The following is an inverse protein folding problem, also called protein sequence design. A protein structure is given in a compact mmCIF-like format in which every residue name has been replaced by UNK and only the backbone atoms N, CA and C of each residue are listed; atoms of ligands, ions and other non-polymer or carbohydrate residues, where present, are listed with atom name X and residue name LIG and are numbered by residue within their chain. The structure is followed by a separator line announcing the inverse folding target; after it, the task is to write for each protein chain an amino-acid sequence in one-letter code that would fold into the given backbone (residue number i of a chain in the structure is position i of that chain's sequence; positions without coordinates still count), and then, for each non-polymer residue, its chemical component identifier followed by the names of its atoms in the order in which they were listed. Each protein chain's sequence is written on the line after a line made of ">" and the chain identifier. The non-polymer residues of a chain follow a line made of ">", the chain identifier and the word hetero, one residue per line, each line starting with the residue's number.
data_IF_098688527277
#
_entry.id   IF_098688527277
#
_cell.length_a   1.000
_cell.length_b   1.000
_cell.length_c   1.000
_cell.angle_alpha   90.00
_cell.angle_beta   90.00
_cell.angle_gamma   90.00
#
_symmetry.space_group_name_H-M   'P 1'
#
loop_
_entity.id
_entity.type
_entity.pdbx_description
1 polymer ?
#
# COMPACT_ATOMS: atom_id res chain seq x y z
N UNK A 1 39.37 49.69 36.08
CA UNK A 1 40.08 48.88 35.18
C UNK A 1 39.98 47.88 34.88
N UNK A 2 40.23 46.70 35.78
CA UNK A 2 39.87 44.95 35.36
C UNK A 2 38.89 44.52 35.35
N UNK A 3 37.67 45.27 36.20
CA UNK A 3 36.35 45.16 35.39
C UNK A 3 35.95 45.41 34.10
N UNK A 4 36.34 46.48 33.73
CA UNK A 4 35.96 47.24 32.27
C UNK A 4 36.47 45.42 30.84
N UNK A 5 37.59 45.17 31.25
CA UNK A 5 37.99 44.47 30.71
C UNK A 5 37.40 43.09 30.91
N UNK A 6 36.89 42.36 32.25
CA UNK A 6 35.99 41.32 32.26
C UNK A 6 34.95 41.33 31.74
N UNK A 7 34.26 42.54 31.76
CA UNK A 7 33.19 42.95 30.84
C UNK A 7 32.99 42.63 29.23
N UNK A 8 34.29 43.62 28.79
CA UNK A 8 34.35 43.43 27.76
C UNK A 8 35.27 41.88 26.69
N UNK A 9 35.52 41.17 27.61
CA UNK A 9 35.66 39.69 27.43
C UNK A 9 34.41 39.03 27.53
N UNK A 10 33.79 38.70 28.38
CA UNK A 10 32.29 38.45 28.73
C UNK A 10 31.39 38.90 27.24
N UNK A 11 31.30 39.63 27.32
CA UNK A 11 30.58 40.33 25.71
C UNK A 11 30.90 39.61 24.51
N UNK A 12 32.63 39.74 24.33
CA UNK A 12 33.19 38.90 23.16
C UNK A 12 32.54 37.26 23.28
N UNK A 13 32.89 36.95 24.22
CA UNK A 13 32.66 35.44 24.24
C UNK A 13 31.36 35.27 23.95
N UNK A 14 30.39 35.92 24.83
CA UNK A 14 28.50 35.79 24.23
C UNK A 14 28.45 36.26 22.86
N UNK A 15 28.94 36.99 22.19
CA UNK A 15 28.98 36.88 20.82
C UNK A 15 29.87 35.98 19.66
N UNK A 16 30.55 35.69 19.83
CA UNK A 16 31.68 34.36 19.23
C UNK A 16 30.45 33.06 19.83
N UNK A 17 29.96 32.50 20.85
CA UNK A 17 29.25 31.63 21.34
C UNK A 17 27.67 31.49 20.64
N UNK A 18 27.15 32.83 19.75
CA UNK A 18 26.15 33.12 19.53
C UNK A 18 26.54 32.71 17.93
N UNK A 19 27.40 33.26 17.14
CA UNK A 19 28.18 32.93 15.95
C UNK A 19 28.53 31.54 15.58
N UNK A 20 28.99 30.92 16.41
CA UNK A 20 29.42 29.13 16.52
C UNK A 20 27.82 28.62 16.45
N UNK A 21 27.08 28.88 17.16
CA UNK A 21 25.57 28.14 17.32
C UNK A 21 24.54 28.41 15.94
N UNK A 22 25.25 29.48 15.73
CA UNK A 22 23.87 30.06 14.70
C UNK A 22 24.79 29.12 13.02
N UNK A 23 25.84 29.20 13.33
CA UNK A 23 27.25 28.22 11.94
C UNK A 23 26.09 27.11 12.37
N UNK A 24 26.18 26.43 13.51
CA UNK A 24 25.96 24.67 13.26
C UNK A 24 24.52 24.23 13.59
N UNK A 25 23.73 25.34 13.14
CA UNK A 25 22.33 25.62 13.19
C UNK A 25 21.99 25.29 11.63
N UNK A 26 23.18 25.31 10.51
CA UNK A 26 22.36 25.39 9.48
C UNK A 26 22.59 24.04 8.51
N UNK A 27 23.02 23.37 8.61
CA UNK A 27 23.05 21.76 8.05
C UNK A 27 21.01 21.15 8.49
N UNK A 28 20.79 21.97 7.68
CA UNK A 28 19.16 21.36 7.15
C UNK A 28 19.22 19.85 6.19
N UNK A 29 18.96 18.67 6.91
CA UNK A 29 19.30 17.41 6.43
C UNK A 29 18.50 18.02 4.95
N UNK A 30 19.52 17.95 3.74
CA UNK A 30 19.65 18.58 2.53
C UNK A 30 18.52 16.85 2.04
N UNK A 31 17.56 17.19 1.76
CA UNK A 31 16.91 16.26 1.12
C UNK A 31 17.82 14.95 -0.22
N UNK A 32 17.52 13.94 0.42
CA UNK A 32 18.49 13.60 -0.32
C UNK A 32 18.09 13.19 -1.84
N UNK A 33 18.99 12.84 -2.52
CA UNK A 33 18.70 12.84 -4.20
C UNK A 33 17.56 11.85 -4.37
N UNK A 34 16.60 11.94 -4.92
CA UNK A 34 15.69 10.90 -5.17
C UNK A 34 16.35 10.24 -6.39
N UNK A 35 16.24 8.95 -5.78
CA UNK A 35 16.44 7.88 -7.19
C UNK A 35 15.01 6.97 -7.71
N UNK A 36 14.91 6.93 -8.86
CA UNK A 36 14.10 6.26 -9.63
C UNK A 36 14.27 4.41 -8.63
N UNK A 37 13.00 4.07 -8.71
CA UNK A 37 13.03 2.40 -7.70
C UNK A 37 12.19 2.00 -8.95
N UNK A 38 12.63 0.61 -8.78
CA UNK A 38 12.05 -0.42 -9.58
C UNK A 38 11.00 -0.89 -8.39
N UNK A 39 9.62 -0.69 -9.15
CA UNK A 39 8.25 -1.04 -8.68
C UNK A 39 8.44 -2.65 -8.12
N UNK A 40 8.92 -3.44 -8.62
CA UNK A 40 8.97 -5.13 -8.52
C UNK A 40 10.43 -5.41 -8.56
N UNK A 41 10.21 -5.91 -7.15
CA UNK A 41 11.13 -7.53 -7.34
C UNK A 41 11.56 -8.45 -8.33
N UNK A 42 12.50 -9.41 -8.71
CA UNK A 42 12.56 -10.19 -9.77
C UNK A 42 11.40 -11.14 -9.68
N UNK A 43 11.15 -11.70 -8.37
CA UNK A 43 10.08 -12.86 -8.22
C UNK A 43 8.75 -11.91 -8.42
N UNK A 44 8.53 -10.81 -7.67
CA UNK A 44 7.22 -10.43 -8.28
C UNK A 44 6.54 -10.36 -9.28
N UNK A 45 8.19 -9.35 -10.53
CA UNK A 45 8.19 -9.35 -11.61
C UNK A 45 7.55 -10.43 -12.48
N UNK A 46 8.29 -11.63 -12.50
CA UNK A 46 8.08 -12.72 -12.93
C UNK A 46 6.69 -13.63 -12.48
N UNK A 47 6.07 -13.39 -11.24
CA UNK A 47 4.90 -13.87 -10.40
C UNK A 47 3.68 -12.72 -11.30
N UNK A 48 4.19 -11.40 -11.45
CA UNK A 48 2.99 -10.68 -12.42
C UNK A 48 2.88 -10.97 -13.62
N UNK A 49 4.05 -11.60 -14.17
CA UNK A 49 3.64 -12.15 -15.34
C UNK A 49 2.66 -13.18 -15.77
N UNK A 50 3.38 -13.96 -14.65
CA UNK A 50 2.16 -15.29 -14.71
C UNK A 50 1.11 -15.37 -14.52
N UNK A 51 0.88 -14.23 -13.48
CA UNK A 51 -0.85 -14.03 -13.45
C UNK A 51 -1.38 -13.31 -14.45
N UNK A 52 -0.20 -12.22 -14.99
CA UNK A 52 -1.54 -11.24 -16.15
C UNK A 52 -1.57 -12.95 -17.78
N UNK A 53 -0.97 -13.90 -17.62
CA UNK A 53 -0.78 -14.89 -18.77
C UNK A 53 -1.91 -16.06 -18.59
N UNK A 54 -2.28 -16.23 -16.85
CA UNK A 54 -2.88 -17.46 -16.45
C UNK A 54 -3.99 -16.69 -16.39
N UNK A 55 -4.47 -15.41 -16.25
CA UNK A 55 -5.94 -14.71 -16.14
C UNK A 55 -5.81 -13.20 -16.90
N UNK A 56 -6.51 -14.06 -18.08
CA UNK A 56 -6.60 -13.02 -19.26
C UNK A 56 -7.69 -12.18 -18.94
N UNK A 57 -8.66 -12.62 -18.63
CA UNK A 57 -9.73 -11.84 -18.22
C UNK A 57 -10.03 -11.16 -17.27
N UNK A 58 -8.95 -11.13 -15.99
CA UNK A 58 -8.85 -10.22 -14.99
C UNK A 58 -8.18 -9.29 -14.96
N UNK A 59 -7.64 -8.17 -14.29
CA UNK A 59 -7.64 -7.02 -14.00
C UNK A 59 -6.54 -7.08 -12.84
N UNK A 60 -5.09 -7.05 -12.67
CA UNK A 60 -4.47 -7.55 -11.97
C UNK A 60 -3.62 -6.17 -11.44
N UNK A 61 -3.79 -5.77 -9.91
CA UNK A 61 -3.22 -4.24 -9.49
C UNK A 61 -1.86 -4.75 -8.89
N UNK A 62 -1.04 -4.13 -8.97
CA UNK A 62 0.12 -4.38 -8.38
C UNK A 62 0.32 -2.90 -6.97
N UNK A 63 0.99 -3.26 -5.83
CA UNK A 63 1.23 -2.52 -4.72
C UNK A 63 0.05 -2.19 -4.48
N UNK A 64 -1.13 -2.64 -4.27
CA UNK A 64 -2.28 -2.17 -3.90
C UNK A 64 -2.27 -1.61 -2.23
N UNK A 65 -2.79 0.17 -2.07
CA UNK A 65 -2.79 -0.06 -0.51
C UNK A 65 -4.20 -0.49 -0.10
N UNK A 66 -3.65 -0.68 1.59
CA UNK A 66 -4.34 -1.32 2.20
C UNK A 66 -5.80 -0.33 2.65
N UNK A 67 -5.53 0.97 2.25
CA UNK A 67 -6.81 2.26 2.52
C UNK A 67 -7.30 2.12 1.10
N UNK A 68 -7.11 1.38 0.06
CA UNK A 68 -7.95 1.56 -1.18
C UNK A 68 -8.73 0.15 -0.49
N UNK A 69 -8.38 -0.55 0.01
CA UNK A 69 -9.23 -2.01 0.11
C UNK A 69 -10.10 -1.71 1.84
N UNK A 70 -9.42 -1.29 2.73
CA UNK A 70 -10.16 -1.48 3.81
C UNK A 70 -11.14 0.30 4.36
N UNK A 71 -12.06 -0.21 4.56
CA UNK A 71 -12.47 1.02 4.79
C UNK A 71 -13.05 1.31 6.32
N UNK A 72 -12.80 1.41 7.59
CA UNK A 72 -12.85 1.69 8.90
C UNK A 72 -13.57 2.93 9.52
N UNK A 73 -14.37 2.78 10.94
CA UNK A 73 -14.79 4.10 11.30
C UNK A 73 -13.84 4.57 12.15
N UNK A 74 -12.72 3.76 12.89
CA UNK A 74 -12.36 4.23 13.62
C UNK A 74 -10.71 4.31 13.33
N UNK A 75 -9.99 6.05 13.30
CA UNK A 75 -8.54 6.28 12.99
C UNK A 75 -7.72 5.04 13.52
N UNK A 76 -8.02 5.00 15.05
CA UNK A 76 -6.90 3.86 15.31
C UNK A 76 -6.59 2.74 14.83
N UNK A 77 -7.66 2.08 14.49
CA UNK A 77 -7.42 0.77 13.23
C UNK A 77 -6.98 1.56 12.08
N UNK A 78 -7.45 2.50 11.49
CA UNK A 78 -7.17 2.96 10.43
C UNK A 78 -5.20 3.08 10.15
N UNK A 79 -5.01 3.99 11.60
CA UNK A 79 -3.53 3.94 11.54
C UNK A 79 -2.45 2.54 11.21
N UNK A 80 -3.06 1.41 11.89
CA UNK A 80 -2.41 0.25 12.25
C UNK A 80 -2.03 -0.27 11.16
N UNK A 81 -2.85 0.01 9.54
CA UNK A 81 -2.91 -0.63 8.42
C UNK A 81 -2.74 0.26 7.32
N UNK A 82 -2.71 1.49 7.32
CA UNK A 82 -1.89 2.45 6.40
C UNK A 82 -0.84 3.00 5.86
N UNK A 83 0.14 1.89 6.42
CA UNK A 83 1.21 2.08 5.65
C UNK A 83 1.77 0.56 5.14
N UNK A 84 0.33 -0.39 5.17
CA UNK A 84 0.53 -1.58 4.75
C UNK A 84 0.12 -1.38 2.97
N UNK A 85 0.91 -2.26 2.59
CA UNK A 85 0.69 -3.02 1.09
C UNK A 85 0.22 -3.84 -0.03
N UNK A 86 -0.05 -4.46 -0.43
CA UNK A 86 -0.61 -5.47 -0.56
C UNK A 86 0.10 -5.63 -2.46
N UNK A 87 1.00 -7.38 -2.45
CA UNK A 87 1.93 -7.45 -3.74
C UNK A 87 1.15 -7.69 -4.80
N UNK A 88 -0.32 -8.36 -4.72
CA UNK A 88 -0.99 -7.79 -5.90
C UNK A 88 -2.43 -8.21 -5.47
N UNK A 89 -3.19 -7.51 -5.91
CA UNK A 89 -5.14 -7.34 -6.10
C UNK A 89 -5.57 -7.90 -7.62
N UNK A 90 -6.34 -8.93 -7.60
CA UNK A 90 -7.24 -9.36 -8.61
C UNK A 90 -7.97 -8.88 -8.63
N UNK A 91 -8.41 -8.19 -9.77
CA UNK A 91 -9.64 -7.74 -10.18
C UNK A 91 -10.58 -8.57 -10.73
N UNK A 92 -11.92 -8.83 -10.82
CA UNK A 92 -12.99 -9.42 -11.55
C UNK A 92 -13.38 -8.49 -13.02
N UNK A 93 -14.33 -8.39 -13.86
CA UNK A 93 -14.57 -8.22 -15.01
C UNK A 93 -15.27 -6.90 -14.67
N UNK A 94 -16.02 -6.53 -13.48
CA UNK A 94 -16.51 -5.10 -13.58
C UNK A 94 -15.70 -4.38 -12.11
N UNK A 95 -14.47 -4.50 -11.97
CA UNK A 95 -13.81 -3.74 -11.38
C UNK A 95 -13.69 -4.21 -9.68
N UNK A 96 -14.52 -5.07 -9.63
CA UNK A 96 -14.48 -5.69 -7.68
C UNK A 96 -13.42 -6.50 -7.49
N UNK A 97 -13.17 -6.67 -6.16
CA UNK A 97 -12.33 -7.53 -5.67
C UNK A 97 -12.20 -8.87 -5.36
N UNK A 98 -11.50 -9.59 -6.62
CA UNK A 98 -12.05 -11.26 -5.94
C UNK A 98 -11.19 -11.95 -4.90
N UNK A 99 -9.56 -11.34 -5.28
CA UNK A 99 -8.74 -12.03 -4.43
C UNK A 99 -7.26 -11.10 -4.22
N UNK A 100 -6.93 -11.32 -3.07
CA UNK A 100 -5.70 -10.35 -2.86
C UNK A 100 -4.55 -11.19 -2.55
N UNK A 101 -3.63 -11.46 -3.36
CA UNK A 101 -2.31 -11.98 -3.73
C UNK A 101 -1.12 -11.80 -3.00
N UNK A 102 -0.81 -12.43 -1.76
CA UNK A 102 0.52 -12.13 -0.83
C UNK A 102 1.35 -13.00 -1.23
N UNK A 103 2.82 -12.12 -1.75
CA UNK A 103 4.00 -13.30 -1.53
C UNK A 103 4.88 -13.20 -0.48
N UNK A 104 4.83 -14.08 0.06
CA UNK A 104 6.05 -14.61 0.76
C UNK A 104 7.53 -14.66 0.34
N UNK A 105 8.15 -13.31 0.53
CA UNK A 105 9.62 -13.39 0.06
C UNK A 105 10.95 -13.95 1.09
N UNK A 106 10.95 -15.07 1.04
CA UNK A 106 11.89 -15.90 1.96
C UNK A 106 13.26 -15.24 2.65
N UNK A 107 13.60 -14.28 1.91
CA UNK A 107 14.80 -12.97 1.90
C UNK A 107 13.75 -11.66 3.51
N UNK A 108 12.66 -11.52 3.29
CA UNK A 108 12.32 -10.40 3.49
C UNK A 108 12.25 -11.16 5.48
N UNK A 109 13.02 -10.17 6.39
CA UNK A 109 12.51 -10.38 7.49
C UNK A 109 11.47 -9.81 7.97
N UNK A 110 10.21 -9.97 7.18
CA UNK A 110 9.19 -8.86 7.94
C UNK A 110 8.91 -9.63 9.37
N UNK A 111 8.70 -9.09 10.10
CA UNK A 111 8.01 -10.15 11.48
C UNK A 111 7.02 -10.71 11.48
N UNK A 112 7.10 -11.85 11.68
CA UNK A 112 5.86 -12.83 11.60
C UNK A 112 4.31 -12.40 11.92
N UNK A 113 4.40 -11.11 13.23
CA UNK A 113 3.34 -11.11 13.86
C UNK A 113 2.70 -9.88 12.85
N UNK A 114 3.01 -9.24 11.82
CA UNK A 114 2.81 -8.52 10.78
C UNK A 114 2.10 -8.93 9.17
N UNK A 115 2.53 -9.63 9.46
CA UNK A 115 1.87 -11.27 8.33
C UNK A 115 0.59 -11.59 8.69
N UNK A 116 0.25 -12.45 10.00
CA UNK A 116 -0.66 -12.58 10.33
C UNK A 116 -1.79 -11.53 10.98
N UNK A 117 -1.25 -10.54 10.93
CA UNK A 117 -2.43 -9.30 11.25
C UNK A 117 -2.90 -8.82 9.94
N UNK A 118 -1.79 -8.95 8.80
CA UNK A 118 -2.42 -8.67 7.40
C UNK A 118 -3.43 -9.72 7.08
N UNK A 119 -3.48 -10.77 7.38
CA UNK A 119 -3.58 -12.34 6.94
C UNK A 119 -5.38 -11.45 7.70
N UNK A 120 -5.38 -11.75 9.10
CA UNK A 120 -6.38 -11.02 10.14
C UNK A 120 -7.39 -10.57 9.30
N UNK A 121 -6.62 -8.96 9.07
CA UNK A 121 -7.65 -7.78 8.71
C UNK A 121 -8.49 -7.68 7.42
N UNK A 122 -7.52 -8.61 6.36
CA UNK A 122 -8.01 -8.77 5.19
C UNK A 122 -9.53 -10.17 5.15
N UNK A 123 -9.12 -11.25 5.95
CA UNK A 123 -10.52 -11.85 6.55
C UNK A 123 -11.19 -11.40 6.86
N UNK A 124 -11.05 -10.65 7.69
CA UNK A 124 -12.32 -10.00 8.80
C UNK A 124 -12.86 -8.84 7.70
N UNK A 125 -12.66 -8.55 6.30
CA UNK A 125 -13.21 -7.31 5.73
C UNK A 125 -14.02 -8.69 4.58
N UNK A 126 -13.73 -10.00 4.85
CA UNK A 126 -13.91 -10.73 3.74
C UNK A 126 -13.28 -11.02 2.04
N UNK A 127 -11.99 -10.61 2.15
CA UNK A 127 -11.29 -11.06 1.14
C UNK A 127 -10.80 -11.99 1.38
N UNK A 128 -11.00 -13.43 -0.12
CA UNK A 128 -10.14 -14.02 -0.32
C UNK A 128 -8.44 -13.61 -0.09
N UNK A 129 -7.87 -14.41 0.23
CA UNK A 129 -6.05 -13.77 0.31
C UNK A 129 -5.63 -15.38 0.25
N UNK A 130 -4.77 -16.19 -1.08
CA UNK A 130 -3.47 -16.26 -1.33
C UNK A 130 -2.40 -16.05 -1.02
N UNK A 131 -1.41 -16.88 -0.62
CA UNK A 131 -0.17 -16.61 -0.16
C UNK A 131 0.54 -17.57 -0.81
N UNK A 132 1.56 -17.03 -1.25
CA UNK A 132 2.56 -17.77 -2.40
C UNK A 132 4.08 -17.65 -1.88
N UNK A 133 4.51 -19.18 -1.99
CA UNK A 133 6.04 -19.13 -1.32
C UNK A 133 6.50 -19.14 -2.91
N UNK A 134 7.74 -17.75 -3.05
CA UNK A 134 7.78 -18.18 -4.25
C UNK A 134 6.77 -17.77 -5.78
N UNK A 135 8.02 -17.69 -6.62
CA UNK A 135 6.74 -17.90 -7.98
C UNK A 135 5.91 -18.72 -8.54
N UNK A 136 4.74 -19.01 -8.36
CA UNK A 136 3.81 -19.69 -8.44
C UNK A 136 3.11 -20.10 -9.95
N UNK A 137 3.39 -21.86 -9.85
CA UNK A 137 3.15 -22.35 -11.59
C UNK A 137 1.66 -21.74 -12.51
N UNK A 138 1.59 -21.20 -13.21
CA UNK A 138 0.84 -20.97 -14.05
C UNK A 138 -0.61 -21.90 -13.87
N UNK A 139 -0.28 -23.11 -13.60
CA UNK A 139 -1.48 -24.10 -13.61
C UNK A 139 -2.17 -23.84 -12.35
N UNK A 140 -1.57 -23.96 -11.77
CA UNK A 140 -1.86 -23.80 -9.73
C UNK A 140 -2.79 -22.41 -10.04
N UNK A 141 -2.93 -21.51 -10.35
CA UNK A 141 -3.07 -20.25 -10.43
C UNK A 141 -4.14 -20.59 -10.91
N UNK A 142 -4.47 -20.99 -12.33
CA UNK A 142 -5.77 -21.14 -13.16
C UNK A 142 -6.60 -22.50 -12.41
N UNK A 143 -6.05 -23.41 -11.88
CA UNK A 143 -6.86 -24.33 -11.12
C UNK A 143 -7.37 -23.30 -9.52
N UNK A 144 -6.69 -22.49 -9.13
CA UNK A 144 -7.23 -21.96 -7.85
C UNK A 144 -8.23 -21.09 -8.21
N UNK A 145 -8.35 -20.18 -9.24
CA UNK A 145 -9.26 -19.32 -9.98
C UNK A 145 -9.98 -19.81 -10.45
N UNK A 146 -9.84 -21.17 -11.36
CA UNK A 146 -11.54 -21.99 -11.42
C UNK A 146 -12.37 -22.23 -10.68
N UNK A 147 -11.82 -22.84 -9.10
CA UNK A 147 -12.88 -22.51 -7.80
C UNK A 147 -13.29 -21.35 -8.12
N UNK A 148 -12.67 -20.45 -7.86
CA UNK A 148 -13.71 -18.87 -7.81
C UNK A 148 -14.63 -17.88 -8.82
N UNK A 149 -14.07 -18.74 -10.03
CA UNK A 149 -15.23 -18.32 -11.08
C UNK A 149 -16.47 -19.11 -10.92
N UNK A 150 -16.44 -19.89 -10.16
CA UNK A 150 -17.71 -21.05 -10.26
C UNK A 150 -18.18 -20.86 -8.67
N UNK A 151 -17.96 -20.33 -7.87
CA UNK A 151 -18.28 -19.46 -6.67
C UNK A 151 -18.67 -18.44 -6.70
N UNK A 152 -17.91 -17.35 -7.27
CA UNK A 152 -18.14 -15.76 -8.08
C UNK A 152 -19.73 -15.79 -8.72
N UNK A 153 -20.14 -16.61 -9.64
CA UNK A 153 -21.17 -16.84 -10.09
C UNK A 153 -22.27 -16.81 -9.26
N UNK A 154 -21.81 -17.28 -8.33
CA UNK A 154 -23.30 -17.63 -7.18
C UNK A 154 -22.92 -16.40 -6.07
N UNK A 155 -22.25 -15.37 -5.90
CA UNK A 155 -22.38 -14.55 -5.05
C UNK A 155 -22.35 -13.05 -6.10
N UNK A 156 -22.31 -13.26 -7.16
CA UNK A 156 -22.53 -12.34 -8.54
C UNK A 156 -24.34 -11.88 -8.34
N UNK A 157 -24.54 -13.23 -8.56
CA UNK A 157 -26.16 -13.30 -8.45
C UNK A 157 -26.79 -12.47 -7.71
N UNK A 158 -25.96 -13.03 -5.99
CA UNK A 158 -26.43 -11.60 -4.77
C UNK A 158 -26.04 -10.80 -5.27
N UNK A 159 -25.26 -10.53 -5.27
CA UNK A 159 -24.67 -9.11 -5.88
C UNK A 159 -25.68 -7.53 -6.36
N UNK A 160 -25.29 -8.49 -7.49
CA UNK A 160 -26.35 -7.60 -8.53
C UNK A 160 -27.68 -7.60 -8.29
N UNK A 161 -28.28 -8.22 -7.17
CA UNK A 161 -29.35 -7.67 -7.10
C UNK A 161 -29.73 -6.96 -5.95
N UNK A 162 -28.20 -6.54 -4.88
CA UNK A 162 -27.93 -5.25 -4.38
C UNK A 162 -27.81 -4.74 -4.86
N UNK A 163 -27.06 -4.39 -6.09
CA UNK A 163 -26.42 -3.21 -6.78
C UNK A 163 -27.51 -2.20 -7.81
N UNK A 164 -28.57 -3.35 -8.13
CA UNK A 164 -30.00 -2.88 -8.62
C UNK A 164 -30.77 -1.98 -8.11
N UNK A 165 -30.86 -1.91 -6.63
CA UNK A 165 -31.04 -1.05 -5.96
C UNK A 165 -30.36 0.56 -5.80
N UNK A 166 -29.05 0.85 -6.86
CA UNK A 166 -28.66 2.11 -6.68
C UNK A 166 -28.81 2.54 -7.97
N UNK A 167 -29.36 1.74 -8.99
CA UNK A 167 -29.44 1.92 -10.50
C UNK A 167 -30.56 3.09 -10.92
N UNK A 168 -31.16 3.18 -9.89
CA UNK A 168 -32.53 4.22 -9.61
C UNK A 168 -32.35 5.71 -10.02
N UNK A 169 -31.13 5.96 -9.67
CA UNK A 169 -30.80 7.54 -9.23
C UNK A 169 -29.76 7.98 -10.34
N UNK A 170 -30.60 8.67 -11.25
CA UNK A 170 -29.70 9.36 -12.56
C UNK A 170 -29.42 10.34 -11.99
N UNK A 171 -27.90 10.41 -12.55
CA UNK A 171 -26.54 11.02 -13.02
C UNK A 171 -27.39 12.17 -13.69
N UNK A 172 -27.72 13.62 -13.33
CA UNK A 172 -27.75 14.37 -14.21
C UNK A 172 -27.19 15.21 -14.07
N UNK A 173 -26.07 15.08 -14.40
CA UNK A 173 -24.56 16.01 -14.09
C UNK A 173 -23.11 15.94 -14.00
N UNK A 174 -23.37 15.39 -15.72
CA UNK A 174 -22.13 15.77 -16.50
C UNK A 174 -22.18 16.95 -17.08
N UNK A 175 -21.55 17.83 -16.75
CA UNK A 175 -21.13 19.17 -17.62
C UNK A 175 -19.81 19.12 -17.91
N UNK A 176 -19.33 18.14 -19.19
CA UNK A 176 -18.32 18.92 -19.62
C UNK A 176 -17.82 20.17 -19.98
N UNK A 177 -16.68 20.65 -18.62
CA UNK A 177 -16.27 21.46 -19.47
C UNK A 177 -14.76 21.42 -20.19
N UNK A 178 -14.83 21.55 -21.43
CA UNK A 178 -13.95 21.56 -22.26
C UNK A 178 -11.86 22.10 -21.97
#
# INVERSE_FOLDING_TARGET
>A
MVIYFLMGALLLALIVFLAVKNLRSGVKPHDSALKQRAIFNISEQLTFARLKQALPKYTVLAQVSFDSLLTTKFYHTRSKYRNMTADFVVLGPQNEVVAIIVLEDYHATKKHKDVVYQEKILKMAGYRVFHFDGVPNIEYIKDEFRVLDDSELFVQDIASKKYEFYTGKQSSHLKLMS
#
